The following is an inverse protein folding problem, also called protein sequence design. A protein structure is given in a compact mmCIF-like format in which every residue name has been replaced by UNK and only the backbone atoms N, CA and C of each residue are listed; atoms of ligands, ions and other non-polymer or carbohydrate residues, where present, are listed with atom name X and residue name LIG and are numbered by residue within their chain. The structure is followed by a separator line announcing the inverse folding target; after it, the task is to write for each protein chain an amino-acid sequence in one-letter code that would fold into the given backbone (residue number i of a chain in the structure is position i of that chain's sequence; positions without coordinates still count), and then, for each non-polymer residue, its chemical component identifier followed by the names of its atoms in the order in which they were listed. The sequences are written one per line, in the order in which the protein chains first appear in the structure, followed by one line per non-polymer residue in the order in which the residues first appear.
data_IF_518358116524
#
_entry.id   IF_518358116524
#
_cell.length_a   1.000
_cell.length_b   1.000
_cell.length_c   1.000
_cell.angle_alpha   90.00
_cell.angle_beta   90.00
_cell.angle_gamma   90.00
#
_symmetry.space_group_name_H-M   'P 1'
#
loop_
_entity.id
_entity.type
_entity.pdbx_description
1 polymer ?
#
# COMPACT_ATOMS: atom_id res chain seq x y z
N UNK A 1 34.53 23.82 -0.50
CA UNK A 1 34.17 22.46 -0.16
C UNK A 1 32.98 22.16 0.97
N UNK A 2 32.46 23.31 0.69
CA UNK A 2 31.24 23.12 2.42
C UNK A 2 30.42 23.26 1.76
N UNK A 3 30.38 23.77 0.56
CA UNK A 3 28.86 23.47 -0.03
C UNK A 3 28.20 22.36 -1.02
N UNK A 4 28.73 21.70 -1.01
CA UNK A 4 28.69 20.51 -1.48
C UNK A 4 28.16 19.04 -0.70
N UNK A 5 28.99 19.16 0.45
CA UNK A 5 28.20 18.45 1.63
C UNK A 5 26.61 18.41 1.99
N UNK A 6 26.49 19.73 1.88
CA UNK A 6 24.67 19.65 2.04
C UNK A 6 23.75 19.26 1.14
N UNK A 7 24.63 19.31 -0.43
CA UNK A 7 23.67 18.46 -1.25
C UNK A 7 23.34 17.05 -1.67
N UNK A 8 24.60 16.38 -0.61
CA UNK A 8 24.87 15.26 -0.54
C UNK A 8 23.78 14.57 0.73
N UNK A 9 23.20 15.64 1.59
CA UNK A 9 23.18 15.26 3.04
C UNK A 9 21.12 15.31 2.55
N UNK A 10 20.65 16.77 1.52
CA UNK A 10 19.41 16.49 1.05
C UNK A 10 18.67 15.53 0.12
N UNK A 11 19.88 14.42 -0.17
CA UNK A 11 19.49 13.52 -1.03
C UNK A 11 18.88 11.93 -0.04
N UNK A 12 19.60 11.97 1.09
CA UNK A 12 19.30 11.07 1.89
C UNK A 12 18.12 11.13 2.43
N UNK A 13 17.25 12.20 2.34
CA UNK A 13 15.86 12.60 3.54
C UNK A 13 14.52 13.18 2.17
N UNK A 14 14.80 12.41 1.24
CA UNK A 14 13.55 12.07 -0.12
C UNK A 14 13.32 10.95 0.92
N UNK A 15 11.98 10.58 1.37
CA UNK A 15 10.99 8.99 1.98
C UNK A 15 11.49 8.54 0.37
N UNK A 16 12.33 7.46 0.28
CA UNK A 16 12.88 6.65 -0.65
C UNK A 16 11.93 5.00 -0.29
N UNK A 17 10.35 6.16 -0.20
CA UNK A 17 9.16 4.86 -0.15
C UNK A 17 10.22 3.19 -0.63
N UNK A 18 10.37 2.57 -0.01
CA UNK A 18 11.21 1.07 -0.61
C UNK A 18 9.95 0.08 -1.78
N UNK A 19 9.09 0.32 -1.89
CA UNK A 19 7.94 -0.10 -2.89
C UNK A 19 8.23 0.62 -4.02
N UNK A 20 8.22 -0.29 -4.75
CA UNK A 20 7.95 -0.49 -6.38
C UNK A 20 7.16 -1.30 -6.91
N UNK A 21 7.13 -2.08 -7.96
CA UNK A 21 6.28 -3.34 -8.12
C UNK A 21 7.32 -4.20 -7.82
N UNK A 22 8.86 -4.30 -8.18
CA UNK A 22 9.48 -5.04 -7.95
C UNK A 22 10.12 -5.24 -6.45
N UNK A 23 9.98 -4.87 -6.07
CA UNK A 23 10.64 -4.77 -4.39
C UNK A 23 9.49 -4.88 -3.76
N UNK A 24 8.07 -4.94 -3.45
CA UNK A 24 6.98 -5.42 -2.54
C UNK A 24 7.63 -6.74 -2.13
N UNK A 25 8.40 -7.56 -3.01
CA UNK A 25 8.29 -9.30 -2.65
C UNK A 25 9.45 -9.11 -1.79
N UNK A 26 10.46 -8.06 -2.07
CA UNK A 26 11.55 -7.98 -1.21
C UNK A 26 11.58 -7.97 0.67
N UNK A 27 9.87 -7.51 0.68
CA UNK A 27 9.89 -7.23 2.19
C UNK A 27 8.45 -8.37 2.94
N UNK A 28 8.54 -9.16 1.68
CA UNK A 28 7.12 -9.92 2.06
C UNK A 28 6.98 -10.89 3.58
N UNK A 29 7.68 -10.66 4.16
CA UNK A 29 8.12 -11.21 5.70
C UNK A 29 7.41 -10.25 6.52
N UNK A 30 8.04 -9.07 6.44
CA UNK A 30 7.31 -7.70 7.01
C UNK A 30 5.78 -7.50 6.46
N UNK A 31 5.69 -7.89 5.53
CA UNK A 31 3.84 -7.26 4.78
C UNK A 31 3.16 -8.37 5.83
N UNK A 32 3.85 -9.46 5.57
CA UNK A 32 3.03 -10.83 6.39
C UNK A 32 2.57 -10.46 7.89
N UNK A 33 4.20 -10.13 8.76
CA UNK A 33 4.19 -9.94 9.90
C UNK A 33 3.00 -8.64 10.26
N UNK A 34 2.56 -7.75 9.62
CA UNK A 34 2.06 -6.81 9.16
C UNK A 34 0.72 -6.91 9.27
N UNK A 35 0.16 -7.67 8.61
CA UNK A 35 -0.69 -8.65 7.71
C UNK A 35 -1.56 -9.38 9.28
N UNK A 36 -0.63 -9.99 10.11
CA UNK A 36 -0.92 -11.17 10.93
C UNK A 36 -1.30 -10.37 12.17
N UNK A 37 -0.66 -9.33 12.28
CA UNK A 37 -0.83 -7.98 13.30
C UNK A 37 -2.48 -7.56 13.24
N UNK A 38 -2.86 -7.50 11.76
CA UNK A 38 -4.10 -6.39 11.34
C UNK A 38 -5.13 -7.74 11.42
N UNK A 39 -5.30 -8.35 11.22
CA UNK A 39 -6.06 -9.40 11.10
C UNK A 39 -6.88 -9.51 12.65
N UNK A 40 -6.23 -9.09 14.17
CA UNK A 40 -6.95 -8.62 14.82
C UNK A 40 -7.16 -7.89 15.22
N UNK A 41 -7.70 -6.78 14.36
CA UNK A 41 -8.13 -5.70 14.81
C UNK A 41 -9.28 -5.77 13.37
N UNK A 42 -10.35 -4.85 14.51
CA UNK A 42 -11.83 -4.62 13.35
C UNK A 42 -11.78 -4.25 11.67
N UNK A 43 -12.19 -3.93 11.21
CA UNK A 43 -12.37 -3.34 10.12
C UNK A 43 -12.34 -1.97 10.13
N UNK A 44 -11.79 -1.38 9.35
CA UNK A 44 -11.58 -0.20 9.57
C UNK A 44 -10.61 0.46 8.71
N UNK A 45 -10.33 1.95 8.81
CA UNK A 45 -9.43 2.68 8.15
C UNK A 45 -8.28 3.18 9.20
N UNK A 46 -7.05 2.75 9.31
CA UNK A 46 -5.56 2.83 10.02
C UNK A 46 -4.69 3.92 9.34
N UNK A 47 -4.71 5.62 9.79
CA UNK A 47 -3.66 6.06 9.27
C UNK A 47 -2.06 6.03 10.46
N UNK A 48 -1.08 6.75 10.17
CA UNK A 48 0.20 6.48 10.96
C UNK A 48 -0.20 6.84 12.36
N UNK A 49 -0.99 8.17 12.93
CA UNK A 49 -1.56 8.89 14.03
C UNK A 49 -2.36 7.81 14.83
N UNK A 50 -3.50 7.04 14.27
CA UNK A 50 -4.86 6.19 14.93
C UNK A 50 -4.13 4.93 14.95
N UNK A 51 -2.87 4.10 14.73
CA UNK A 51 -2.07 2.83 15.23
C UNK A 51 -1.58 2.21 15.97
N UNK A 52 -1.95 1.30 16.74
CA UNK A 52 -1.36 0.83 17.75
C UNK A 52 0.21 1.52 18.12
N UNK A 53 0.68 1.10 18.95
CA UNK A 53 2.43 0.99 19.34
C UNK A 53 2.87 -0.83 18.77
N UNK A 54 1.81 -1.29 18.93
CA UNK A 54 2.46 -2.62 18.51
C UNK A 54 2.61 -2.98 16.80
N UNK A 55 2.18 -1.86 16.07
CA UNK A 55 2.26 -2.27 14.63
C UNK A 55 2.73 -1.45 14.28
N UNK A 56 3.19 -0.07 15.13
CA UNK A 56 3.61 1.11 14.63
C UNK A 56 5.08 1.14 13.93
N UNK A 57 6.41 0.37 14.83
CA UNK A 57 7.60 0.53 14.62
C UNK A 57 7.35 -0.58 12.43
N UNK A 58 6.68 -1.27 12.28
CA UNK A 58 6.40 -1.47 10.76
C UNK A 58 5.73 -1.10 9.65
N UNK A 59 4.77 0.12 10.72
CA UNK A 59 4.56 0.91 9.56
C UNK A 59 5.42 2.10 9.08
N UNK A 60 6.22 2.66 10.43
CA UNK A 60 7.25 3.38 9.92
C UNK A 60 8.23 3.01 9.47
N UNK A 61 8.78 1.64 9.55
CA UNK A 61 9.89 1.19 8.76
C UNK A 61 9.84 0.89 7.26
N UNK A 62 8.62 0.37 6.87
CA UNK A 62 8.58 0.54 5.61
C UNK A 62 7.60 1.88 5.15
N UNK A 63 7.57 2.31 5.79
CA UNK A 63 6.99 3.62 5.14
C UNK A 63 5.78 3.91 4.67
N UNK A 64 4.67 3.19 5.29
CA UNK A 64 3.26 3.09 5.09
C UNK A 64 2.34 4.65 5.70
N UNK A 65 1.43 5.14 5.07
CA UNK A 65 0.69 6.08 4.62
C UNK A 65 -0.91 5.89 5.81
N UNK A 66 -1.45 4.89 5.26
CA UNK A 66 -2.56 4.78 5.06
C UNK A 66 -2.64 2.94 5.39
N UNK A 67 -3.64 2.19 6.04
CA UNK A 67 -4.25 0.83 5.67
C UNK A 67 -5.65 1.11 6.16
N UNK A 68 -6.52 0.00 4.90
CA UNK A 68 -7.35 0.02 4.97
C UNK A 68 -7.85 -1.51 5.05
N UNK A 69 -9.00 -1.90 6.00
CA UNK A 69 -9.09 -3.54 6.28
C UNK A 69 -10.52 -3.58 6.17
N UNK A 70 -10.98 -4.36 5.37
CA UNK A 70 -12.13 -4.92 4.65
C UNK A 70 -12.77 -6.21 4.67
N UNK A 71 -12.63 -6.59 5.72
CA UNK A 71 -12.48 -8.34 5.74
C UNK A 71 -13.95 -8.84 5.78
N UNK A 72 -14.76 -9.25 5.10
CA UNK A 72 -16.02 -9.62 5.02
C UNK A 72 -17.14 -8.95 4.40
N UNK A 73 -16.55 -7.20 4.07
CA UNK A 73 -17.70 -6.20 3.89
C UNK A 73 -16.62 -5.01 2.94
N UNK A 74 -18.20 -4.61 2.02
CA UNK A 74 -17.60 -3.79 1.35
C UNK A 74 -17.05 -2.34 2.11
N UNK A 75 -15.85 -1.62 1.23
CA UNK A 75 -15.41 -0.39 1.68
C UNK A 75 -15.96 0.55 0.75
N UNK A 76 -16.99 1.68 1.30
CA UNK A 76 -17.36 2.29 0.93
C UNK A 76 -16.56 3.58 0.36
N UNK A 77 -15.28 3.62 0.51
CA UNK A 77 -14.05 4.76 0.63
C UNK A 77 -13.53 4.32 -0.66
N UNK A 78 -13.57 3.09 -0.72
CA UNK A 78 -13.00 2.36 -2.08
C UNK A 78 -13.95 1.56 -3.35
N UNK A 79 -15.26 2.15 -3.15
CA UNK A 79 -16.39 1.59 -4.30
C UNK A 79 -16.03 2.08 -5.42
N UNK A 80 -16.08 0.59 -6.17
CA UNK A 80 -15.76 0.77 -8.09
C UNK A 80 -14.94 -0.45 -7.97
N UNK A 81 -13.86 -0.72 -7.32
CA UNK A 81 -12.39 -1.37 -7.57
C UNK A 81 -12.98 -2.47 -7.16
N UNK A 82 -11.86 -4.11 -7.89
CA UNK A 82 -12.18 -5.13 -7.59
C UNK A 82 -11.70 -5.36 -5.90
N UNK A 83 -10.85 -5.09 -5.21
CA UNK A 83 -9.98 -5.03 -3.96
C UNK A 83 -11.33 -4.26 -2.78
N UNK A 84 -12.09 -3.78 -3.41
CA UNK A 84 -13.25 -3.28 -2.73
C UNK A 84 -14.44 -4.35 -1.41
N UNK A 85 -13.56 -5.22 -1.22
CA UNK A 85 -13.73 -6.28 -0.35
C UNK A 85 -12.87 -7.42 -0.10
N UNK A 86 -12.57 -7.52 1.27
CA UNK A 86 -11.99 -8.89 1.46
C UNK A 86 -10.34 -8.62 1.48
N UNK A 87 -9.91 -7.27 1.44
CA UNK A 87 -8.67 -7.01 0.86
C UNK A 87 -8.04 -6.31 2.36
N UNK A 88 -6.79 -6.31 2.46
CA UNK A 88 -6.11 -5.42 3.25
C UNK A 88 -5.27 -4.10 1.81
N UNK A 89 -5.72 -3.07 1.60
CA UNK A 89 -5.16 -2.58 0.99
C UNK A 89 -4.08 -0.91 1.86
N UNK A 90 -2.80 -1.12 1.45
CA UNK A 90 -1.53 -0.34 1.93
C UNK A 90 -1.29 0.68 1.08
N UNK A 91 -1.33 1.71 1.89
CA UNK A 91 -0.64 2.91 1.36
C UNK A 91 0.71 2.62 1.24
N UNK A 92 1.73 3.01 -0.03
CA UNK A 92 2.93 3.46 0.63
C UNK A 92 3.61 4.69 0.19
N UNK A 93 2.09 5.24 -0.90
CA UNK A 93 2.56 6.35 -1.03
C UNK A 93 0.97 7.01 -1.15
N UNK A 94 0.60 7.71 -0.20
CA UNK A 94 -1.11 8.08 -0.43
C UNK A 94 -0.63 9.61 -1.31
N UNK A 95 -1.33 10.45 -2.21
CA UNK A 95 -1.22 11.51 -2.22
C UNK A 95 -3.16 12.10 -2.61
N UNK A 96 -2.94 13.27 -1.91
CA UNK A 96 -3.83 14.02 -1.54
C UNK A 96 -4.43 14.53 -3.03
N UNK A 97 -3.34 14.77 -3.99
CA UNK A 97 -3.28 14.98 -4.84
C UNK A 97 -3.92 14.85 -5.91
N UNK A 98 -4.91 15.04 -7.20
CA UNK A 98 -5.69 14.48 -8.28
C UNK A 98 -3.91 13.92 -9.14
N UNK A 99 -3.00 15.28 -9.33
CA UNK A 99 -1.84 15.11 -10.20
C UNK A 99 -0.73 13.87 -9.56
N UNK A 100 -0.78 13.44 -9.20
CA UNK A 100 0.06 12.36 -8.77
C UNK A 100 -0.62 11.02 -7.98
N UNK A 101 0.81 10.29 -8.40
CA UNK A 101 -0.09 8.76 -8.71
C UNK A 101 0.15 8.29 -7.07
N UNK A 102 -0.99 7.31 -6.72
CA UNK A 102 -1.29 6.93 -5.32
C UNK A 102 -0.48 5.13 -5.81
N UNK A 103 0.55 4.95 -4.62
CA UNK A 103 0.90 3.61 -4.79
C UNK A 103 0.42 2.90 -3.71
N UNK A 104 0.18 1.00 -3.55
CA UNK A 104 -0.37 0.53 -2.97
C UNK A 104 -0.16 -1.12 -3.38
N UNK A 105 -0.12 -1.73 -1.85
CA UNK A 105 0.14 -3.40 -1.49
C UNK A 105 -1.08 -3.50 -1.26
N UNK A 106 -1.76 -4.99 -1.96
CA UNK A 106 -2.72 -5.19 -1.66
C UNK A 106 -2.35 -6.71 -1.48
N UNK A 107 -3.20 -6.86 -0.16
CA UNK A 107 -3.52 -8.49 0.61
C UNK A 107 -5.10 -8.93 0.29
N UNK A 108 -4.93 -10.02 -0.28
CA UNK A 108 -6.20 -10.67 -0.89
C UNK A 108 -6.44 -11.66 0.62
N UNK A 109 -7.45 -11.59 1.42
CA UNK A 109 -7.93 -12.39 2.69
C UNK A 109 -9.04 -13.05 1.95
N UNK A 110 -9.41 -12.97 0.77
CA UNK A 110 -10.47 -13.97 0.00
C UNK A 110 -9.79 -15.58 -0.11
N UNK A 111 -11.07 -16.47 0.36
CA UNK A 111 -11.19 -18.04 0.87
C UNK A 111 -10.10 -18.34 -0.65
N UNK A 112 -10.56 -18.31 -1.70
CA UNK A 112 -10.17 -18.22 -3.10
C UNK A 112 -9.49 -16.98 -3.58
N UNK A 113 -7.88 -16.90 -3.81
CA UNK A 113 -7.19 -15.65 -4.21
C UNK A 113 -7.76 -15.57 -5.51
N UNK A 114 -7.84 -14.09 -5.33
CA UNK A 114 -8.48 -13.85 -6.25
C UNK A 114 -7.46 -12.59 -7.90
N UNK A 115 -7.08 -13.78 -8.85
CA UNK A 115 -6.13 -13.41 -9.81
C UNK A 115 -6.06 -12.56 -10.64
N UNK A 116 -6.37 -11.06 -9.69
CA UNK A 116 -6.14 -10.00 -10.66
C UNK A 116 -4.58 -9.45 -11.67
N UNK A 117 -4.33 -9.11 -13.25
CA UNK A 117 -3.45 -9.02 -13.28
C UNK A 117 -3.15 -8.70 -14.74
N UNK A 118 -2.91 -7.69 -15.44
CA UNK A 118 -2.27 -7.25 -16.24
C UNK A 118 -3.32 -6.21 -16.72
N UNK A 119 -4.20 -5.64 -16.35
CA UNK A 119 -5.17 -5.22 -16.57
C UNK A 119 -5.08 -3.58 -16.05
N UNK A 120 -4.38 -2.89 -17.22
CA UNK A 120 -4.77 -1.10 -17.15
C UNK A 120 -6.13 -0.76 -17.89
N UNK A 121 -6.47 -0.37 -16.95
CA UNK A 121 -8.12 0.04 -17.17
C UNK A 121 -8.22 1.21 -18.46
N UNK A 122 -8.42 1.30 -19.57
CA UNK A 122 -8.23 2.42 -20.51
C UNK A 122 -9.32 3.35 -20.39
N UNK A 123 -8.60 4.43 -19.99
CA UNK A 123 -9.45 5.50 -19.64
C UNK A 123 -9.33 5.71 -18.57
N UNK A 124 -9.00 5.34 -16.99
CA UNK A 124 -9.02 5.48 -15.85
C UNK A 124 -7.18 4.95 -15.74
N UNK A 125 -6.73 5.76 -14.79
CA UNK A 125 -5.19 5.81 -14.64
C UNK A 125 -4.92 4.99 -13.62
N UNK A 126 -5.22 3.72 -13.64
CA UNK A 126 -5.53 2.53 -12.64
C UNK A 126 -5.02 1.15 -13.29
N UNK A 127 -4.16 0.93 -12.34
CA UNK A 127 -2.82 -0.25 -12.97
C UNK A 127 -3.03 -1.11 -11.50
N UNK A 128 -3.08 -2.65 -11.60
CA UNK A 128 -2.93 -3.88 -10.79
C UNK A 128 -2.44 -4.70 -11.68
N UNK A 129 -1.01 -5.21 -10.37
CA UNK A 129 -0.09 -6.37 -11.00
C UNK A 129 -0.30 -7.06 -9.88
N UNK A 130 -0.60 -8.72 -10.26
CA UNK A 130 -0.22 -9.82 -9.63
C UNK A 130 1.42 -10.29 -9.22
N UNK A 131 1.57 -9.97 -7.57
CA UNK A 131 2.89 -10.33 -7.70
C UNK A 131 3.37 -11.68 -7.09
N UNK A 132 2.09 -12.54 -6.42
CA UNK A 132 2.14 -14.02 -6.07
C UNK A 132 0.38 -14.37 -5.87
N UNK A 133 0.28 -15.47 -5.41
CA UNK A 133 -0.87 -16.23 -5.13
C UNK A 133 -1.64 -15.10 -3.76
N UNK A 134 -1.44 -14.15 -3.58
CA UNK A 134 -1.87 -13.21 -2.37
C UNK A 134 -2.34 -11.82 -2.24
N UNK A 135 -0.77 -11.59 -3.10
CA UNK A 135 -0.33 -9.85 -2.71
C UNK A 135 -0.34 -9.19 -4.21
N UNK A 136 -0.69 -8.29 -4.69
CA UNK A 136 -1.01 -7.58 -5.74
C UNK A 136 0.10 -6.03 -5.69
N UNK A 137 0.50 -5.56 -6.48
CA UNK A 137 0.82 -3.95 -6.61
C UNK A 137 -0.20 -3.60 -7.51
N UNK A 138 -0.59 -2.11 -6.64
CA UNK A 138 -1.43 -1.01 -7.54
C UNK A 138 -1.13 0.27 -7.26
N UNK A 139 -1.22 0.89 -8.86
CA UNK A 139 -1.04 2.35 -9.40
C UNK A 139 -2.22 2.97 -9.34
N UNK A 140 -2.52 4.17 -8.82
CA UNK A 140 -3.70 5.29 -9.30
C UNK A 140 -3.09 6.46 -9.62
N UNK A 141 -3.61 7.35 -10.64
CA UNK A 141 -3.32 8.62 -10.75
C UNK A 141 -4.93 8.50 -11.00
N UNK A 142 -5.01 10.20 -10.73
CA UNK A 142 -6.37 10.58 -11.29
C UNK A 142 -6.24 12.05 -12.41
N UNK A 143 -6.68 11.42 -13.71
CA UNK A 143 -6.39 12.49 -14.94
C UNK A 143 -7.21 13.61 -15.02
#
# INVERSE_FOLDING_TARGET
MKKLILVILGIAFTSCNPFDEKRVLDYKAELTDLTSKIDDYHNGIFDRDSMDEFIIEEIRDLDIDLIIKNIGQKNPSYSGFVEENDSLIIFVNRSGSIFKTEKRIIYDFNKNPRNFGNDTIVGASYRIIQLDERWYYSEIGYD
#
